data_IF_325208834178
#
_entry.id   IF_325208834178
#
_cell.length_a   1.000
_cell.length_b   1.000
_cell.length_c   1.000
_cell.angle_alpha   90.00
_cell.angle_beta   90.00
_cell.angle_gamma   90.00
#
_symmetry.space_group_name_H-M   'P 1'
#
loop_
_entity.id
_entity.type
_entity.pdbx_description
1 polymer ?
#
# COMPACT_ATOMS: atom_id res chain seq x y z
N UNK A 1 9.26 20.55 7.66
CA UNK A 1 8.75 20.14 6.81
C UNK A 1 7.84 21.63 6.69
N UNK A 2 7.74 22.03 5.16
CA UNK A 2 6.73 23.27 5.18
C UNK A 2 6.20 22.67 3.88
N UNK A 3 5.05 21.61 4.29
CA UNK A 3 4.16 21.55 3.56
C UNK A 3 2.89 21.92 2.98
N UNK A 4 3.00 22.24 1.10
CA UNK A 4 2.00 23.39 0.33
C UNK A 4 0.43 23.05 0.30
N UNK A 5 0.13 22.10 1.45
CA UNK A 5 -1.35 22.00 1.51
C UNK A 5 -1.81 22.21 3.09
N UNK A 6 -2.80 22.48 3.60
CA UNK A 6 -3.08 23.05 4.90
C UNK A 6 -2.99 21.77 5.60
N UNK A 7 -2.72 21.75 6.84
CA UNK A 7 -2.33 20.93 7.97
C UNK A 7 -3.53 20.19 8.49
N UNK A 8 -4.61 20.87 8.55
CA UNK A 8 -5.39 20.59 9.34
C UNK A 8 -6.72 19.34 8.33
N UNK A 9 -5.80 19.38 7.22
CA UNK A 9 -6.20 18.36 6.27
C UNK A 9 -5.22 16.64 6.20
N UNK A 10 -4.39 17.04 7.38
CA UNK A 10 -3.52 15.90 7.29
C UNK A 10 -3.82 15.05 8.94
N UNK A 11 -4.54 13.70 8.62
CA UNK A 11 -4.52 12.75 9.64
C UNK A 11 -3.51 11.97 9.69
N UNK A 12 -3.36 11.51 10.44
CA UNK A 12 -2.25 10.50 10.69
C UNK A 12 -2.84 9.28 11.37
N UNK A 13 -2.03 8.17 10.41
CA UNK A 13 -2.49 6.90 10.93
C UNK A 13 -1.22 5.49 11.22
N UNK A 14 -1.57 5.16 12.03
CA UNK A 14 -0.44 4.13 12.44
C UNK A 14 -1.32 2.59 13.05
N UNK A 15 -0.37 1.74 12.38
CA UNK A 15 -0.37 0.40 12.58
C UNK A 15 -0.32 0.09 14.08
N UNK A 16 0.43 0.86 14.70
CA UNK A 16 1.03 0.72 15.88
C UNK A 16 1.41 -1.17 16.43
N UNK A 17 0.98 -1.92 17.13
CA UNK A 17 0.81 -3.62 17.25
C UNK A 17 -0.04 -4.72 15.84
N UNK A 18 -0.57 -3.26 15.33
CA UNK A 18 -1.72 -4.38 14.03
C UNK A 18 -1.60 -3.89 12.89
N UNK A 19 -1.25 -4.90 12.60
CA UNK A 19 -0.87 -5.55 11.04
C UNK A 19 -0.87 -4.53 10.07
N UNK A 20 -2.66 -3.87 10.27
CA UNK A 20 -3.43 -3.27 9.41
C UNK A 20 -4.64 -2.16 10.51
N UNK A 21 -4.58 -1.42 10.07
CA UNK A 21 -5.32 -0.05 10.52
C UNK A 21 -6.59 0.66 9.27
N UNK A 22 -7.44 1.11 9.59
CA UNK A 22 -9.07 1.95 8.59
C UNK A 22 -7.98 3.50 8.92
N UNK A 23 -8.39 3.95 7.37
CA UNK A 23 -8.03 5.51 7.07
C UNK A 23 -9.20 6.51 7.20
N UNK A 24 -10.53 6.08 7.96
CA UNK A 24 -10.82 6.88 8.38
C UNK A 24 -11.84 7.20 6.27
N UNK A 25 -11.19 6.41 5.38
CA UNK A 25 -11.78 7.38 4.48
C UNK A 25 -12.60 6.29 3.61
N UNK A 26 -13.85 5.88 3.09
CA UNK A 26 -14.50 4.49 2.51
C UNK A 26 -14.22 3.50 3.61
N UNK A 27 -13.44 2.37 2.87
CA UNK A 27 -13.25 0.83 3.09
C UNK A 27 -11.79 0.88 2.75
N UNK A 28 -10.89 1.71 3.09
CA UNK A 28 -9.66 1.80 2.80
C UNK A 28 -9.26 1.56 4.02
N UNK A 29 -7.85 0.68 4.25
CA UNK A 29 -7.03 -0.13 5.01
C UNK A 29 -5.78 0.36 4.68
N UNK A 30 -4.86 0.52 5.75
CA UNK A 30 -3.47 0.28 5.80
C UNK A 30 -3.05 -1.00 5.78
N UNK A 31 -1.66 -1.46 5.66
CA UNK A 31 -1.39 -2.38 5.68
C UNK A 31 -0.41 -2.79 5.90
N UNK A 32 0.41 -2.90 6.87
CA UNK A 32 2.62 -3.23 6.86
C UNK A 32 2.20 -4.25 5.88
N UNK A 33 3.52 -3.84 5.01
CA UNK A 33 4.05 -4.85 3.41
C UNK A 33 5.22 -4.50 3.77
N UNK A 34 6.34 -4.97 4.82
CA UNK A 34 7.61 -4.29 4.93
C UNK A 34 8.60 -5.21 3.78
N UNK A 35 9.55 -5.59 3.25
CA UNK A 35 9.75 -6.16 2.32
C UNK A 35 10.90 -5.34 1.11
N UNK A 36 9.88 -4.72 0.32
CA UNK A 36 10.77 -3.22 -0.63
C UNK A 36 11.37 -2.11 -0.11
N UNK A 37 10.99 -2.10 1.27
CA UNK A 37 11.74 -1.40 2.31
C UNK A 37 11.14 -1.83 3.56
N UNK A 38 12.13 -1.51 4.63
CA UNK A 38 11.42 -1.94 5.93
C UNK A 38 10.34 -1.13 6.78
N UNK A 39 9.55 0.15 5.48
CA UNK A 39 8.21 0.79 6.15
C UNK A 39 7.54 0.40 5.21
N UNK A 40 7.48 -0.44 4.30
CA UNK A 40 6.84 -1.03 2.79
C UNK A 40 5.51 -0.47 3.48
N UNK A 41 4.42 0.24 3.15
CA UNK A 41 3.04 -0.25 3.41
C UNK A 41 2.35 -0.27 1.86
N UNK A 42 1.33 -1.05 2.35
CA UNK A 42 0.27 -1.22 0.76
C UNK A 42 -1.04 -0.49 1.60
N UNK A 43 -2.20 -0.35 0.47
CA UNK A 43 -3.45 -0.38 0.79
C UNK A 43 -4.51 -1.09 0.17
N UNK A 44 -5.61 -1.32 1.33
CA UNK A 44 -6.66 -2.49 0.85
C UNK A 44 -7.80 -2.16 1.05
N UNK A 45 -8.89 -2.21 -0.02
CA UNK A 45 -9.90 -1.81 0.43
C UNK A 45 -11.64 -3.01 0.00
N UNK A 46 -11.81 -3.20 1.27
CA UNK A 46 -12.39 -4.32 1.88
C UNK A 46 -13.40 -4.52 0.94
N UNK A 47 -14.59 -3.71 0.73
CA UNK A 47 -15.59 -3.30 -0.47
C UNK A 47 -15.03 -3.58 -1.59
N UNK A 48 -14.19 -3.32 -2.70
CA UNK A 48 -13.83 -3.30 -3.64
C UNK A 48 -13.09 -4.53 -3.91
N UNK A 49 -12.14 -5.23 -2.82
CA UNK A 49 -11.28 -6.23 -2.83
C UNK A 49 -10.02 -5.72 -4.09
N UNK A 50 -10.44 -4.48 -3.93
CA UNK A 50 -8.75 -3.47 -4.26
C UNK A 50 -7.98 -3.31 -3.50
N UNK A 51 -6.29 -4.19 -4.11
CA UNK A 51 -5.50 -3.54 -3.23
C UNK A 51 -3.95 -2.85 -4.04
N UNK A 52 -3.73 -2.16 -3.40
CA UNK A 52 -2.58 -0.42 -3.90
C UNK A 52 -0.93 -1.38 -3.36
N UNK A 53 -0.66 -2.29 -4.18
CA UNK A 53 0.67 -2.85 -3.30
C UNK A 53 1.78 -1.93 -3.79
N UNK A 54 1.95 -0.90 -4.05
CA UNK A 54 3.23 0.23 -3.94
C UNK A 54 4.35 -0.67 -4.68
N UNK A 55 5.36 -0.38 -4.21
CA UNK A 55 6.55 -1.19 -5.06
C UNK A 55 7.25 -2.39 -4.66
N UNK A 56 6.13 -3.35 -3.99
CA UNK A 56 6.15 -4.47 -3.29
C UNK A 56 5.82 -5.80 -4.70
N UNK A 57 5.22 -5.38 -5.91
CA UNK A 57 4.75 -5.65 -6.70
C UNK A 57 5.13 -5.27 -8.18
N UNK A 58 5.67 -5.84 -9.27
CA UNK A 58 5.98 -5.08 -10.03
C UNK A 58 5.15 -5.75 -11.13
N UNK A 59 4.20 -5.27 -12.19
CA UNK A 59 4.13 -5.29 -13.75
C UNK A 59 4.41 -4.98 -14.32
N UNK A 60 5.69 -5.68 -14.66
CA UNK A 60 6.56 -5.55 -15.91
C UNK A 60 5.89 -5.27 -17.09
N UNK A 61 4.91 -6.07 -17.71
CA UNK A 61 4.18 -6.33 -18.71
C UNK A 61 2.70 -6.60 -18.72
N UNK A 62 2.12 -5.29 -19.70
CA UNK A 62 0.16 -5.53 -19.21
C UNK A 62 -0.03 -6.93 -19.59
N UNK A 63 0.00 -7.50 -19.69
CA UNK A 63 -0.30 -9.14 -19.90
C UNK A 63 0.81 -9.97 -19.12
N UNK A 64 1.57 -9.68 -18.44
CA UNK A 64 2.53 -10.49 -17.48
C UNK A 64 1.79 -10.33 -16.22
N UNK A 65 2.17 -11.96 -15.14
CA UNK A 65 1.50 -11.92 -14.65
C UNK A 65 2.29 -10.97 -13.24
N UNK A 66 1.49 -10.79 -12.12
CA UNK A 66 1.88 -10.12 -10.82
C UNK A 66 3.26 -10.68 -10.03
N UNK A 67 4.45 -10.31 -10.34
CA UNK A 67 5.80 -10.87 -9.29
C UNK A 67 6.03 -9.83 -9.00
N UNK A 68 6.81 -10.46 -7.40
CA UNK A 68 7.27 -9.74 -6.18
C UNK A 68 8.49 -9.07 -6.84
N UNK A 69 8.47 -7.36 -6.23
CA UNK A 69 10.01 -6.74 -6.82
C UNK A 69 11.23 -7.37 -6.33
N UNK A 70 12.02 -7.83 -6.94
CA UNK A 70 13.08 -8.32 -7.06
C UNK A 70 14.65 -7.30 -6.12
N UNK A 71 14.10 -5.66 -6.06
CA UNK A 71 14.42 -4.89 -5.94
C UNK A 71 14.39 -4.89 -4.62
N UNK A 72 14.57 -4.88 -3.76
CA UNK A 72 14.27 -5.43 -2.16
C UNK A 72 15.16 -5.00 -0.74
N UNK A 73 14.64 -4.83 0.37
CA UNK A 73 15.50 -4.75 1.16
C UNK A 73 15.68 -5.91 1.65
N UNK A 74 14.47 -7.15 1.66
CA UNK A 74 14.53 -8.30 2.02
C UNK A 74 13.35 -9.07 1.68
N UNK A 75 13.76 -10.15 0.58
CA UNK A 75 13.25 -11.27 0.11
C UNK A 75 12.09 -12.11 0.88
N UNK A 76 12.62 -12.53 2.21
CA UNK A 76 11.56 -13.47 2.66
C UNK A 76 10.47 -12.40 3.01
N UNK A 77 10.62 -11.39 3.49
CA UNK A 77 9.20 -9.85 4.29
C UNK A 77 8.83 -9.44 3.25
N UNK A 78 9.48 -9.47 2.36
CA UNK A 78 8.14 -9.98 0.77
C UNK A 78 7.49 -10.73 0.42
N UNK A 79 8.09 -11.95 0.49
CA UNK A 79 7.23 -13.10 0.28
C UNK A 79 6.33 -13.04 1.66
N UNK A 80 6.52 -13.05 2.64
CA UNK A 80 5.71 -13.04 3.80
C UNK A 80 4.46 -11.99 3.83
N UNK A 81 4.80 -10.70 3.50
CA UNK A 81 3.69 -9.62 3.19
C UNK A 81 3.03 -10.13 2.03
N UNK A 82 3.53 -10.67 1.41
CA UNK A 82 2.50 -10.69 0.09
C UNK A 82 1.74 -12.18 -0.33
N UNK A 83 2.28 -13.52 1.15
CA UNK A 83 1.47 -14.37 1.34
C UNK A 83 0.18 -14.08 1.99
N UNK A 84 0.68 -13.27 2.93
CA UNK A 84 -0.28 -12.14 3.88
C UNK A 84 -1.69 -11.57 2.80
N UNK A 85 -1.32 -10.95 2.42
CA UNK A 85 -2.07 -10.03 1.43
C UNK A 85 -2.74 -10.85 0.36
N UNK A 86 -2.48 -11.48 -0.47
CA UNK A 86 -2.99 -12.10 -1.45
C UNK A 86 -4.37 -13.65 -0.94
N UNK A 87 -4.05 -13.72 0.41
CA UNK A 87 -5.04 -14.58 0.86
C UNK A 87 -6.29 -13.76 1.40
N UNK A 88 -6.35 -12.29 1.27
CA UNK A 88 -7.57 -11.45 1.54
C UNK A 88 -7.71 -10.91 0.11
N UNK A 89 -6.95 -10.68 -0.97
CA UNK A 89 -7.10 -9.86 -2.30
C UNK A 89 -7.13 -10.88 -3.41
N UNK A 90 -8.02 -10.56 -4.53
CA UNK A 90 -8.09 -11.60 -5.58
C UNK A 90 -7.14 -10.37 -6.69
N UNK A 91 -7.28 -9.35 -6.51
CA UNK A 91 -6.94 -8.29 -7.43
C UNK A 91 -6.09 -6.87 -7.29
N UNK A 92 -4.73 -7.45 -7.81
CA UNK A 92 -3.98 -6.10 -7.52
C UNK A 92 -4.20 -4.99 -8.25
N UNK A 93 -4.28 -4.13 -7.90
CA UNK A 93 -4.03 -2.54 -8.56
C UNK A 93 -3.48 -1.42 -8.37
N UNK A 94 -2.44 -1.30 -9.79
CA UNK A 94 -1.66 -0.34 -9.12
C UNK A 94 -2.06 1.01 -9.44
N UNK A 95 -1.70 2.09 -8.91
CA UNK A 95 -1.71 3.45 -8.29
C UNK A 95 -2.43 4.10 -9.50
N UNK A 96 -1.56 3.52 -11.24
CA UNK A 96 -1.75 4.08 -12.46
C UNK A 96 -2.59 3.70 -13.36
N UNK A 97 -3.65 2.86 -12.77
CA UNK A 97 -5.14 2.17 -13.45
C UNK A 97 -6.06 2.83 -12.44
N UNK A 98 -5.65 3.42 -11.42
CA UNK A 98 -7.16 3.78 -10.78
C UNK A 98 -7.18 5.43 -10.90
N UNK A 99 -8.37 5.72 -11.20
CA UNK A 99 -9.20 7.05 -11.08
C UNK A 99 -9.02 7.45 -9.40
N UNK A 100 -7.26 7.83 -9.34
CA UNK A 100 -7.50 8.29 -7.74
C UNK A 100 -8.22 9.54 -8.01
N UNK A 101 -9.33 10.15 -6.97
CA UNK A 101 -9.93 11.66 -6.70
C UNK A 101 -8.55 11.90 -6.55
N UNK A 102 -8.89 13.64 -7.14
CA UNK A 102 -7.67 14.16 -7.03
C UNK A 102 -7.55 15.06 -5.21
N UNK A 103 -8.41 14.45 -4.52
CA UNK A 103 -8.67 15.18 -3.16
C UNK A 103 -7.83 14.32 -2.31
N UNK A 104 -6.81 12.64 -2.76
CA UNK A 104 -6.21 12.01 -1.58
C UNK A 104 -4.41 11.91 -2.55
N UNK A 105 -3.74 12.31 -1.28
CA UNK A 105 -2.39 12.23 -1.63
C UNK A 105 -2.07 11.58 -0.53
N UNK A 106 -1.69 10.14 -0.41
CA UNK A 106 -0.92 9.63 0.32
C UNK A 106 0.01 9.71 0.92
N UNK A 107 0.98 10.37 1.79
CA UNK A 107 1.94 10.53 1.99
C UNK A 107 2.99 9.60 3.51
N UNK A 108 3.57 8.72 3.18
CA UNK A 108 4.06 7.97 4.26
C UNK A 108 5.49 8.60 4.46
N UNK A 109 5.30 9.03 5.99
CA UNK A 109 6.27 10.15 6.47
C UNK A 109 6.90 8.89 7.68
N UNK A 110 8.65 9.18 8.10
CA UNK A 110 9.31 8.73 8.82
C UNK A 110 9.51 10.15 9.36
N UNK A 111 9.57 9.85 10.94
CA UNK A 111 9.88 10.91 11.92
C UNK A 111 11.19 10.18 12.05
#
# INVERSE_FOLDING_TARGET
MNLSFDKSRITYFGTGDTWRCKLGFEAWEVIDTPGHSEDSISFYNDATDEFICGDSIINISRNGGDILNRFNWSGDRIEESFSCVSKHCHRTTFIRDMEIPYEMIIMHYKM
#
